data_IF_312558316613
#
_entry.id   IF_312558316613
#
_cell.length_a   1.000
_cell.length_b   1.000
_cell.length_c   1.000
_cell.angle_alpha   90.00
_cell.angle_beta   90.00
_cell.angle_gamma   90.00
#
_symmetry.space_group_name_H-M   'P 1'
#
loop_
_entity.id
_entity.type
_entity.pdbx_description
1 polymer ?
#
# COMPACT_ATOMS: atom_id res chain seq x y z
N UNK A 1 -19.08 -7.56 18.15
CA UNK A 1 -18.46 -7.76 16.80
C UNK A 1 -17.79 -6.28 16.94
N UNK A 2 -16.44 -6.36 16.82
CA UNK A 2 -15.51 -4.69 16.54
C UNK A 2 -15.80 -4.57 14.92
N UNK A 3 -16.21 -3.73 14.60
CA UNK A 3 -15.97 -3.22 12.94
C UNK A 3 -14.93 -2.33 13.08
N UNK A 4 -13.86 -2.08 13.85
CA UNK A 4 -12.53 -1.18 13.45
C UNK A 4 -11.46 -2.49 12.48
N UNK A 5 -11.04 -1.29 11.27
CA UNK A 5 -10.09 -1.85 10.98
C UNK A 5 -8.75 -1.51 11.56
N UNK A 6 -8.61 -2.64 12.70
CA UNK A 6 -7.05 -2.90 13.70
C UNK A 6 -6.13 -3.10 12.81
N UNK A 7 -5.20 -2.27 12.84
CA UNK A 7 -3.88 -2.81 12.31
C UNK A 7 -3.38 -4.05 12.92
N UNK A 8 -3.34 -5.03 12.29
CA UNK A 8 -3.40 -6.50 12.66
C UNK A 8 -2.35 -7.04 12.75
N UNK A 9 -1.86 -6.71 14.26
CA UNK A 9 -0.18 -7.31 14.21
C UNK A 9 0.14 -8.67 13.65
N UNK A 10 -0.90 -9.16 12.91
CA UNK A 10 -0.50 -10.84 11.60
C UNK A 10 0.08 -9.85 10.41
N UNK A 11 1.21 -10.12 10.28
CA UNK A 11 2.42 -9.98 9.31
C UNK A 11 1.95 -11.48 8.43
N UNK A 12 1.71 -11.24 7.17
CA UNK A 12 1.45 -12.24 6.00
C UNK A 12 2.48 -12.12 4.99
N UNK A 13 3.10 -13.48 4.35
CA UNK A 13 4.59 -13.21 3.63
C UNK A 13 4.11 -14.45 2.53
N UNK A 14 5.11 -14.60 1.21
CA UNK A 14 4.92 -15.12 0.19
C UNK A 14 3.91 -14.87 -0.66
N UNK A 15 3.75 -15.17 -1.67
CA UNK A 15 2.96 -15.02 -2.97
C UNK A 15 1.46 -15.40 -2.65
N UNK A 16 1.60 -16.90 -1.70
CA UNK A 16 0.08 -17.51 -1.26
C UNK A 16 -0.23 -17.00 0.15
N UNK A 17 0.50 -15.87 0.95
CA UNK A 17 -0.10 -15.25 1.87
C UNK A 17 -0.04 -16.73 2.97
N UNK A 18 1.18 -17.86 2.68
CA UNK A 18 0.75 -18.88 3.58
C UNK A 18 1.59 -18.88 4.82
N UNK A 19 2.60 -17.70 4.65
CA UNK A 19 3.64 -17.51 6.18
C UNK A 19 3.11 -16.71 7.03
N UNK A 20 2.43 -16.80 8.05
CA UNK A 20 1.97 -15.37 9.12
C UNK A 20 2.81 -15.50 10.10
N UNK A 21 3.57 -14.19 10.90
CA UNK A 21 3.71 -14.08 11.90
C UNK A 21 3.46 -12.76 12.72
N UNK A 22 3.13 -13.09 13.70
CA UNK A 22 2.41 -12.05 14.65
C UNK A 22 3.69 -11.26 14.78
N UNK A 23 3.81 -10.14 14.90
CA UNK A 23 4.96 -8.95 15.16
C UNK A 23 4.47 -8.30 16.52
N UNK A 24 5.13 -7.63 17.71
CA UNK A 24 5.00 -6.94 18.32
C UNK A 24 6.01 -5.61 18.43
N UNK A 25 4.90 -5.05 17.77
CA UNK A 25 5.48 -3.37 17.13
C UNK A 25 5.74 -2.83 18.15
N UNK A 26 6.65 -2.03 19.00
CA UNK A 26 7.35 -0.80 19.72
C UNK A 26 6.33 0.40 19.37
N UNK A 27 5.87 1.19 18.14
CA UNK A 27 5.44 1.75 17.73
C UNK A 27 3.92 1.37 16.63
N UNK A 28 2.60 1.89 17.38
CA UNK A 28 1.39 1.85 16.80
C UNK A 28 0.99 3.17 15.89
N UNK A 29 0.35 3.52 14.88
CA UNK A 29 0.37 4.33 13.67
C UNK A 29 -0.72 4.25 13.30
N UNK A 30 -1.43 5.47 13.21
CA UNK A 30 -2.95 5.35 12.27
C UNK A 30 -2.62 5.49 10.94
N UNK A 31 -2.01 6.28 10.73
CA UNK A 31 -1.40 6.47 9.16
C UNK A 31 -0.24 5.83 8.91
N UNK A 32 0.09 5.51 7.52
CA UNK A 32 1.11 4.92 6.79
C UNK A 32 2.42 5.85 6.96
N UNK A 33 1.90 7.21 6.91
CA UNK A 33 3.03 8.17 6.82
C UNK A 33 3.94 8.59 8.09
N UNK A 34 2.72 8.37 9.30
CA UNK A 34 3.76 8.50 10.55
C UNK A 34 4.86 7.29 10.88
N UNK A 35 3.73 6.03 9.97
CA UNK A 35 4.58 4.91 10.02
C UNK A 35 6.25 4.84 9.18
N UNK A 36 6.02 5.12 8.16
CA UNK A 36 7.21 5.39 7.22
C UNK A 36 8.06 6.95 7.56
N UNK A 37 7.52 7.59 7.76
CA UNK A 37 8.49 8.87 8.57
C UNK A 37 9.19 8.50 10.01
N UNK A 38 8.62 7.09 10.63
CA UNK A 38 9.40 6.55 11.52
C UNK A 38 10.69 5.57 11.19
N UNK A 39 10.39 4.87 10.02
CA UNK A 39 11.23 3.87 9.63
C UNK A 39 12.02 4.94 8.74
N UNK A 40 12.23 5.92 8.04
CA UNK A 40 13.10 6.85 8.01
C UNK A 40 14.07 7.61 8.59
N UNK A 41 13.41 7.73 9.83
CA UNK A 41 14.32 7.99 10.92
C UNK A 41 15.19 7.15 11.54
N UNK A 42 14.85 5.88 11.14
CA UNK A 42 15.86 4.04 11.73
C UNK A 42 15.28 3.75 13.00
N UNK A 43 13.54 4.10 13.28
CA UNK A 43 13.22 3.43 14.80
C UNK A 43 12.57 1.97 14.14
N UNK A 44 12.62 1.69 12.79
CA UNK A 44 12.24 0.40 12.93
C UNK A 44 11.97 -0.02 11.27
N UNK A 45 11.28 -1.38 11.20
CA UNK A 45 10.96 -2.01 9.73
C UNK A 45 9.34 -1.61 9.63
N UNK A 46 8.63 -0.79 8.94
CA UNK A 46 7.21 -0.76 8.46
C UNK A 46 7.07 -1.67 7.58
N UNK A 47 5.77 -2.24 7.42
CA UNK A 47 4.92 -2.72 6.49
C UNK A 47 3.89 -1.97 5.34
N UNK A 48 4.10 -1.45 4.22
CA UNK A 48 3.26 -0.05 3.69
C UNK A 48 3.54 -0.70 2.12
N UNK A 49 2.56 0.07 1.11
CA UNK A 49 2.33 -0.25 -0.15
C UNK A 49 3.87 0.41 -0.80
N UNK A 50 4.18 -0.20 -1.88
CA UNK A 50 5.28 0.16 -2.64
C UNK A 50 5.36 1.65 -3.15
N UNK A 51 4.25 1.91 -3.67
CA UNK A 51 3.94 3.39 -4.25
C UNK A 51 3.83 4.23 -3.58
N UNK A 52 3.63 4.10 -2.43
CA UNK A 52 4.09 5.24 -0.80
C UNK A 52 5.32 5.63 -0.78
N UNK A 53 6.44 4.78 -0.77
CA UNK A 53 7.42 4.84 -0.44
C UNK A 53 8.92 5.17 -1.68
N UNK A 54 7.90 4.74 -2.89
CA UNK A 54 9.24 4.87 -4.18
C UNK A 54 10.15 5.94 -4.11
N UNK A 55 9.68 7.69 -3.98
CA UNK A 55 10.74 8.55 -3.37
C UNK A 55 12.21 8.34 -2.87
N UNK A 56 11.16 7.42 -1.47
CA UNK A 56 12.05 7.49 -0.16
C UNK A 56 13.25 6.04 -0.29
N UNK A 57 13.05 4.99 -1.43
CA UNK A 57 13.77 4.30 -1.89
C UNK A 57 14.77 4.77 -3.25
N UNK A 58 13.94 4.89 -3.69
CA UNK A 58 14.86 5.77 -5.22
C UNK A 58 16.27 6.66 -4.46
N UNK A 59 15.76 7.49 -3.16
CA UNK A 59 16.75 7.93 -2.51
C UNK A 59 17.92 7.95 -1.29
N UNK A 60 17.55 6.46 -1.51
CA UNK A 60 18.17 5.67 -0.24
C UNK A 60 18.05 5.96 1.25
N UNK A 61 16.93 6.75 1.63
CA UNK A 61 16.38 6.78 3.13
C UNK A 61 15.67 5.83 3.25
N UNK A 62 14.88 4.93 2.49
CA UNK A 62 14.61 3.62 3.08
C UNK A 62 15.28 2.42 2.13
N UNK A 63 15.59 1.44 2.52
CA UNK A 63 15.71 -0.52 1.78
C UNK A 63 14.78 -1.34 1.88
N UNK A 64 14.50 -1.96 0.83
CA UNK A 64 13.43 -2.89 1.30
C UNK A 64 14.33 -4.12 1.82
N UNK A 65 13.38 -4.90 2.88
CA UNK A 65 14.02 -6.21 3.32
C UNK A 65 12.54 -7.29 3.01
N UNK A 66 13.43 -8.88 2.90
CA UNK A 66 12.64 -9.61 2.52
C UNK A 66 12.05 -9.82 1.26
N UNK A 67 12.48 -9.39 0.58
CA UNK A 67 11.74 -9.15 -0.62
C UNK A 67 11.71 -11.11 -1.54
N UNK A 68 12.07 -11.43 -0.71
CA UNK A 68 12.63 -13.31 -1.14
C UNK A 68 11.24 -13.58 -0.75
N UNK A 69 10.69 -12.98 -0.04
CA UNK A 69 9.00 -13.44 0.51
C UNK A 69 7.84 -12.73 0.67
N UNK A 70 8.18 -11.28 -0.66
CA UNK A 70 7.29 -10.70 -0.89
C UNK A 70 5.31 -11.35 -0.78
N UNK A 71 4.66 -10.91 -1.03
CA UNK A 71 3.16 -11.18 -1.65
C UNK A 71 3.03 -10.90 -3.32
N UNK A 72 2.18 -11.55 -3.80
CA UNK A 72 1.47 -11.05 -4.70
C UNK A 72 0.89 -9.53 -5.00
N UNK A 73 1.58 -8.93 -6.06
CA UNK A 73 1.17 -7.83 -6.53
C UNK A 73 -0.07 -7.04 -6.13
N UNK A 74 -0.61 -6.15 -4.92
CA UNK A 74 -2.22 -6.17 -5.04
C UNK A 74 -2.85 -5.08 -5.90
N UNK A 75 -4.01 -5.54 -6.58
CA UNK A 75 -4.32 -4.78 -7.38
C UNK A 75 -4.77 -3.20 -7.42
N UNK A 76 -4.87 -2.47 -8.00
CA UNK A 76 -5.06 -1.19 -7.79
C UNK A 76 -6.80 -1.13 -8.21
N UNK A 77 -7.49 -0.60 -7.72
CA UNK A 77 -9.17 -0.46 -8.62
C UNK A 77 -9.64 1.20 -8.42
N UNK A 78 -9.95 1.20 -9.01
CA UNK A 78 -10.93 2.83 -9.39
C UNK A 78 -12.07 2.50 -9.09
N UNK A 79 -12.66 2.97 -7.90
CA UNK A 79 -14.35 2.87 -7.61
C UNK A 79 -14.57 3.88 -7.71
N UNK A 80 -15.78 3.90 -8.50
CA UNK A 80 -16.79 5.00 -8.52
C UNK A 80 -18.51 4.73 -8.66
N UNK A 81 -19.53 5.49 -7.43
CA UNK A 81 -20.75 5.32 -7.86
C UNK A 81 -21.25 4.82 -9.17
N UNK A 82 -22.47 3.97 -8.77
CA UNK A 82 -23.06 3.75 -10.34
C UNK A 82 -24.53 4.44 -10.36
N UNK A 83 -24.80 5.57 -10.88
CA UNK A 83 -25.84 6.14 -10.87
C UNK A 83 -26.17 6.63 -12.30
N UNK A 84 -27.36 5.94 -12.91
CA UNK A 84 -27.85 6.05 -14.77
C UNK A 84 -27.28 7.44 -15.09
N UNK A 85 -26.43 8.14 -14.10
CA UNK A 85 -26.08 9.55 -15.46
C UNK A 85 -24.64 9.74 -14.53
N UNK A 86 -23.94 8.98 -14.55
CA UNK A 86 -22.37 9.64 -14.66
C UNK A 86 -21.89 10.03 -15.47
N UNK A 87 -21.68 11.66 -15.09
CA UNK A 87 -22.17 12.77 -16.12
C UNK A 87 -20.72 12.25 -17.29
N UNK A 88 -20.56 12.79 -17.95
CA UNK A 88 -19.75 12.64 -19.35
C UNK A 88 -18.22 12.93 -18.55
N UNK A 89 -17.98 13.88 -17.79
CA UNK A 89 -17.05 14.21 -17.22
C UNK A 89 -16.59 13.28 -16.11
N UNK A 90 -16.97 12.20 -15.65
CA UNK A 90 -16.65 11.59 -14.10
C UNK A 90 -16.04 10.48 -15.28
N UNK A 91 -16.93 9.82 -16.40
CA UNK A 91 -16.34 8.64 -17.34
C UNK A 91 -14.88 9.28 -18.11
N UNK A 92 -14.90 10.47 -18.72
CA UNK A 92 -13.86 11.54 -19.17
C UNK A 92 -12.55 11.30 -17.58
N UNK A 93 -12.64 11.38 -17.18
CA UNK A 93 -12.07 11.42 -15.90
C UNK A 93 -11.61 9.57 -15.17
N UNK A 94 -12.20 8.86 -15.32
CA UNK A 94 -12.06 7.53 -14.78
C UNK A 94 -11.46 6.79 -16.21
N UNK A 95 -11.48 7.29 -17.20
CA UNK A 95 -10.74 6.55 -18.50
C UNK A 95 -9.60 7.31 -18.40
N UNK A 96 -9.29 8.33 -18.15
CA UNK A 96 -7.81 8.81 -18.20
C UNK A 96 -6.87 8.51 -16.86
N UNK A 97 -7.72 8.36 -15.86
CA UNK A 97 -7.29 8.01 -14.69
C UNK A 97 -6.57 6.31 -14.41
N UNK A 98 -7.49 5.64 -15.73
CA UNK A 98 -7.35 4.38 -15.76
C UNK A 98 -5.96 3.95 -16.34
N UNK A 99 -6.01 4.91 -17.76
CA UNK A 99 -4.65 4.92 -18.67
C UNK A 99 -3.59 5.29 -18.01
N UNK A 100 -3.57 6.67 -17.60
CA UNK A 100 -2.36 7.03 -16.51
C UNK A 100 -2.01 6.18 -15.13
N UNK A 101 -3.07 5.37 -14.67
CA UNK A 101 -2.18 4.53 -13.67
C UNK A 101 -1.63 3.63 -14.38
N UNK A 102 -2.18 2.58 -15.29
CA UNK A 102 -1.94 1.41 -16.06
C UNK A 102 -0.42 1.56 -16.56
N UNK A 103 -0.13 2.73 -16.91
CA UNK A 103 1.15 3.34 -17.61
C UNK A 103 1.77 3.50 -16.78
N UNK A 104 1.68 3.40 -15.12
CA UNK A 104 2.40 3.64 -14.09
C UNK A 104 3.39 3.05 -13.55
N UNK A 105 4.48 2.84 -13.98
CA UNK A 105 5.90 1.75 -13.56
C UNK A 105 5.78 1.68 -11.99
N UNK A 106 5.52 3.03 -11.22
CA UNK A 106 5.71 2.46 -10.10
C UNK A 106 4.52 1.62 -9.46
N UNK A 107 3.71 1.38 -10.07
CA UNK A 107 2.07 1.23 -9.73
C UNK A 107 1.41 -0.26 -10.02
N UNK A 108 2.80 -1.43 -10.70
CA UNK A 108 2.71 -2.47 -11.03
C UNK A 108 3.48 -3.66 -10.01
#
# INVERSE_FOLDING_TARGET
MPTGAWVSPEWHFGPDSRTSVTVHPRLLCNTNQAAIAAAEQGWGITRVLSYQIDPALAQGRLQSVLDDHAESPMPIHVVHGEGQRATAKVRAFVDLAVETLRNNARLQ
#
